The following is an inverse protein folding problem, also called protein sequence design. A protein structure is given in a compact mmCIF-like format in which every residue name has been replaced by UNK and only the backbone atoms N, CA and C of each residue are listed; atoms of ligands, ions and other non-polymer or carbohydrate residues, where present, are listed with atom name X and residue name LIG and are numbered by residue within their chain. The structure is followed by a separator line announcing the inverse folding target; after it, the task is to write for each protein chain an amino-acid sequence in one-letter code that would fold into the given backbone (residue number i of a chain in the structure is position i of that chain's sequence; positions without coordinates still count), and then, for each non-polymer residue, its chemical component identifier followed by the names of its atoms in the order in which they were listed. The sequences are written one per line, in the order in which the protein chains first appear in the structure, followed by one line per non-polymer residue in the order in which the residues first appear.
data_IF_080597234649
#
_entry.id   IF_080597234649
#
_cell.length_a   1.000
_cell.length_b   1.000
_cell.length_c   1.000
_cell.angle_alpha   90.00
_cell.angle_beta   90.00
_cell.angle_gamma   90.00
#
_symmetry.space_group_name_H-M   'P 1'
#
loop_
_entity.id
_entity.type
_entity.pdbx_description
1 polymer ?
#
# COMPACT_ATOMS: atom_id res chain seq x y z
N UNK A 1 -19.75 -1.52 15.09
CA UNK A 1 -19.31 -1.76 13.85
C UNK A 1 -18.07 -2.42 13.19
N UNK A 2 -18.28 -3.51 12.52
CA UNK A 2 -17.59 -4.35 11.96
C UNK A 2 -16.86 -3.85 11.13
N UNK A 3 -15.02 -3.90 11.46
CA UNK A 3 -14.28 -3.41 10.83
C UNK A 3 -14.25 -3.96 9.26
N UNK A 4 -14.25 -3.74 8.02
CA UNK A 4 -13.84 -4.23 7.02
C UNK A 4 -12.47 -5.09 6.97
N UNK A 5 -12.50 -6.32 6.95
CA UNK A 5 -11.69 -7.16 6.90
C UNK A 5 -10.95 -7.07 5.54
N UNK A 6 -9.75 -5.85 5.69
CA UNK A 6 -8.96 -5.85 4.65
C UNK A 6 -8.02 -6.98 4.63
N UNK A 7 -7.91 -7.80 3.44
CA UNK A 7 -6.82 -9.02 3.72
C UNK A 7 -5.26 -8.49 4.09
N UNK A 8 -4.96 -9.55 4.92
CA UNK A 8 -3.76 -9.14 5.48
C UNK A 8 -2.65 -9.14 4.55
N UNK A 9 -1.89 -8.20 3.81
CA UNK A 9 -0.65 -7.58 3.29
C UNK A 9 0.22 -8.31 3.21
N UNK A 10 0.40 -9.43 4.65
CA UNK A 10 1.87 -9.81 4.65
C UNK A 10 1.40 -10.91 5.29
N UNK A 11 1.36 -11.81 4.06
CA UNK A 11 1.60 -13.36 4.24
C UNK A 11 3.15 -14.21 4.67
N UNK A 12 3.75 -13.59 3.92
CA UNK A 12 4.85 -13.94 4.34
C UNK A 12 6.17 -12.33 3.91
N UNK A 13 6.66 -12.04 5.13
CA UNK A 13 7.58 -11.29 4.50
C UNK A 13 8.85 -11.52 3.60
N UNK A 14 9.18 -10.98 2.68
CA UNK A 14 10.19 -11.58 1.97
C UNK A 14 11.18 -10.69 1.62
N UNK A 15 11.32 -9.53 2.25
CA UNK A 15 12.27 -8.42 2.40
C UNK A 15 12.08 -7.20 2.57
N UNK A 16 12.92 -6.29 2.33
CA UNK A 16 13.42 -5.16 2.40
C UNK A 16 13.20 -3.84 1.21
N UNK A 17 12.83 -3.46 0.70
CA UNK A 17 12.59 -2.10 -0.73
C UNK A 17 13.54 -1.05 -0.14
N UNK A 18 15.08 -0.75 -0.62
CA UNK A 18 15.67 0.42 -0.02
C UNK A 18 15.89 1.37 -1.10
N UNK A 19 14.85 1.85 -1.51
CA UNK A 19 14.25 2.72 -2.42
C UNK A 19 15.24 4.29 -2.25
N UNK A 20 15.33 5.02 -2.81
CA UNK A 20 15.38 6.67 -2.76
C UNK A 20 14.02 7.18 -3.74
N UNK A 21 13.42 7.65 -2.77
CA UNK A 21 12.23 9.12 -3.22
C UNK A 21 12.26 10.40 -2.95
N UNK A 22 11.63 10.76 -3.33
CA UNK A 22 11.59 12.29 -3.74
C UNK A 22 10.51 12.47 -1.84
N UNK A 23 10.77 14.21 -1.91
CA UNK A 23 10.03 14.69 -0.66
C UNK A 23 8.51 14.71 -0.63
N UNK A 24 8.11 15.03 -1.90
CA UNK A 24 6.84 14.53 -2.84
C UNK A 24 6.24 13.26 -2.18
N UNK A 25 6.77 12.01 -2.42
CA UNK A 25 6.28 10.82 -3.07
C UNK A 25 6.43 10.55 -1.02
N UNK A 26 7.19 10.51 0.12
CA UNK A 26 7.09 10.80 1.18
C UNK A 26 6.40 11.15 1.78
N UNK A 27 6.16 12.59 1.47
CA UNK A 27 4.40 12.82 2.10
C UNK A 27 3.15 12.68 1.82
N UNK A 28 3.17 11.99 0.17
CA UNK A 28 2.34 10.99 0.15
C UNK A 28 1.98 9.47 0.43
N UNK A 29 3.08 8.95 1.04
CA UNK A 29 2.87 7.59 1.97
C UNK A 29 2.77 7.93 3.26
N UNK A 30 2.88 9.08 3.86
CA UNK A 30 1.81 9.59 5.29
C UNK A 30 0.87 9.61 5.24
N UNK A 31 0.14 10.74 4.04
CA UNK A 31 -0.84 10.96 3.67
C UNK A 31 -2.06 9.44 3.26
N UNK A 32 -1.51 8.50 2.10
CA UNK A 32 -2.00 7.65 2.54
C UNK A 32 -2.05 6.48 3.66
N UNK A 33 -1.07 6.88 4.52
CA UNK A 33 -0.83 5.78 5.83
C UNK A 33 -2.49 6.57 6.44
N UNK A 34 -2.56 7.95 6.97
CA UNK A 34 -3.48 8.32 7.77
C UNK A 34 -4.56 8.00 7.37
N UNK A 35 -4.90 8.06 5.66
CA UNK A 35 -6.38 7.97 4.70
C UNK A 35 -7.11 6.72 4.96
N UNK A 36 -5.99 5.34 4.95
CA UNK A 36 -6.51 4.00 4.48
C UNK A 36 -6.28 3.56 5.94
N UNK A 37 -6.09 4.20 7.43
CA UNK A 37 -5.75 4.24 8.95
C UNK A 37 -4.47 2.68 8.99
N UNK A 38 -3.60 2.90 8.55
CA UNK A 38 -2.84 1.71 7.91
C UNK A 38 -1.58 2.12 9.14
N UNK A 39 -1.09 1.21 9.56
CA UNK A 39 0.27 1.05 10.99
C UNK A 39 1.38 1.63 10.38
N UNK A 40 1.88 1.42 9.14
CA UNK A 40 3.44 1.42 8.55
C UNK A 40 3.03 2.04 6.64
N UNK A 41 5.05 2.75 6.55
CA UNK A 41 4.01 2.88 4.79
C UNK A 41 4.79 1.52 4.24
N UNK A 42 5.03 0.15 4.76
CA UNK A 42 5.49 -0.91 3.98
C UNK A 42 3.85 -1.21 3.96
N UNK A 43 3.01 -1.40 4.68
CA UNK A 43 1.24 -1.56 4.44
C UNK A 43 1.00 -0.71 3.01
N UNK A 44 1.57 0.60 3.22
CA UNK A 44 0.84 1.68 2.30
C UNK A 44 1.12 1.04 1.45
N UNK A 45 2.56 0.84 0.98
CA UNK A 45 3.32 0.32 -0.15
C UNK A 45 2.35 -0.77 -1.12
N UNK A 46 2.61 -1.95 0.05
CA UNK A 46 1.93 -3.28 -0.64
C UNK A 46 0.36 -3.11 -0.87
N UNK A 47 -0.36 -1.95 -0.46
CA UNK A 47 -1.83 -1.41 -0.55
C UNK A 47 -1.71 -1.03 -2.03
N UNK A 48 -0.71 -0.33 -1.92
CA UNK A 48 -0.86 0.53 -3.24
C UNK A 48 -0.45 -0.11 -4.53
N UNK A 49 0.43 -0.94 -4.41
CA UNK A 49 1.04 -1.82 -5.43
C UNK A 49 -0.20 -3.12 -5.81
N UNK A 50 -0.95 -3.19 -4.91
CA UNK A 50 -2.24 -4.30 -5.11
C UNK A 50 -3.42 -3.37 -5.79
N UNK A 51 -3.36 -2.36 -5.10
CA UNK A 51 -4.58 -1.14 -6.30
C UNK A 51 -4.12 -1.45 -7.67
N UNK A 52 -2.80 -0.93 -7.66
CA UNK A 52 -2.51 -0.64 -9.29
C UNK A 52 -2.56 -1.84 -10.46
N UNK A 53 -2.53 -3.15 -9.30
CA UNK A 53 -2.14 -4.58 -10.58
C UNK A 53 -3.86 -5.04 -10.72
N UNK A 54 -4.65 -4.29 -9.27
CA UNK A 54 -5.99 -4.67 -9.77
C UNK A 54 -6.75 -3.67 -11.13
N UNK A 55 -6.16 -2.46 -10.95
CA UNK A 55 -6.78 -1.48 -11.93
C UNK A 55 -5.97 -2.13 -13.31
N UNK A 56 -4.85 -2.56 -13.47
CA UNK A 56 -3.79 -3.32 -14.70
C UNK A 56 -4.71 -4.28 -15.09
N UNK A 57 -5.09 -5.32 -14.48
CA UNK A 57 -6.59 -6.37 -14.72
C UNK A 57 -7.13 -5.80 -15.39
N UNK A 58 -8.26 -4.81 -14.54
CA UNK A 58 -9.45 -3.92 -14.76
C UNK A 58 -9.83 -3.63 -16.16
N UNK A 59 -8.62 -3.35 -16.97
CA UNK A 59 -7.99 -1.87 -17.86
C UNK A 59 -7.72 -3.41 -19.33
N UNK A 60 -7.36 -4.59 -18.55
CA UNK A 60 -6.93 -5.14 -19.75
C UNK A 60 -8.07 -6.39 -20.30
N UNK A 61 -8.91 -6.29 -19.46
CA UNK A 61 -9.90 -6.64 -19.68
C UNK A 61 -11.27 -6.63 -20.62
#
# INVERSE_FOLDING_TARGET
MKSPIIPGFISDPAGRINVRVSTTTKDGLAQLKEDFGLHSHDEVLEKAIAIVMALRKAVAT
#
